data_IF_218526019216
#
_entry.id   IF_218526019216
#
_cell.length_a   1.000
_cell.length_b   1.000
_cell.length_c   1.000
_cell.angle_alpha   90.00
_cell.angle_beta   90.00
_cell.angle_gamma   90.00
#
_symmetry.space_group_name_H-M   'P 1'
#
loop_
_entity.id
_entity.type
_entity.pdbx_description
1 polymer ?
#
# COMPACT_ATOMS: atom_id res chain seq x y z
N UNK A 1 -15.66 16.16 -5.71
CA UNK A 1 -14.29 16.58 -4.93
C UNK A 1 -13.06 16.49 -5.98
N UNK A 2 -12.74 17.14 -6.07
CA UNK A 2 -11.31 16.86 -7.04
C UNK A 2 -9.64 16.14 -6.20
N UNK A 3 -9.64 15.11 -6.50
CA UNK A 3 -8.37 14.57 -5.17
C UNK A 3 -7.63 14.94 -6.12
N UNK A 4 -6.10 15.48 -5.61
CA UNK A 4 -4.51 15.67 -5.48
C UNK A 4 -4.29 13.63 -5.84
N UNK A 5 -3.87 13.36 -7.35
CA UNK A 5 -3.62 12.30 -7.75
C UNK A 5 -1.41 12.61 -7.70
N UNK A 6 -1.00 11.22 -7.13
CA UNK A 6 -0.19 11.12 -6.48
C UNK A 6 0.24 9.87 -7.83
N UNK A 7 1.28 9.85 -8.38
CA UNK A 7 2.12 8.70 -9.36
C UNK A 7 3.30 7.48 -8.31
N UNK A 8 2.72 7.63 -7.77
CA UNK A 8 3.85 6.53 -6.44
C UNK A 8 4.61 5.80 -7.31
N UNK A 9 4.59 5.08 -8.18
CA UNK A 9 5.86 4.89 -8.90
C UNK A 9 6.83 5.26 -8.91
N UNK A 10 6.61 7.01 -9.55
CA UNK A 10 7.47 7.64 -9.90
C UNK A 10 7.66 8.92 -8.43
N UNK A 11 6.77 9.30 -7.34
CA UNK A 11 6.90 10.17 -6.70
C UNK A 11 6.45 8.87 -5.40
N UNK A 12 6.90 7.97 -5.17
CA UNK A 12 6.71 6.77 -4.13
C UNK A 12 6.66 7.48 -2.57
N UNK A 13 5.74 7.14 -2.08
CA UNK A 13 5.30 7.83 -0.60
C UNK A 13 7.07 7.38 0.71
N UNK A 14 7.15 8.40 1.54
CA UNK A 14 8.19 8.24 2.48
C UNK A 14 7.63 6.58 3.50
N UNK A 15 8.55 5.84 3.48
CA UNK A 15 7.88 4.44 5.22
C UNK A 15 7.08 5.25 5.76
N UNK A 16 6.90 6.22 6.46
CA UNK A 16 6.53 6.60 7.79
C UNK A 16 5.24 6.90 6.83
N UNK A 17 4.71 7.32 5.87
CA UNK A 17 3.65 8.05 5.60
C UNK A 17 2.79 6.61 4.89
N UNK A 18 3.89 5.53 4.53
CA UNK A 18 3.51 4.02 4.19
C UNK A 18 2.50 3.33 5.55
N UNK A 19 3.82 3.17 6.10
CA UNK A 19 3.14 2.78 7.82
C UNK A 19 1.78 3.42 8.06
N UNK A 20 1.44 4.56 7.92
CA UNK A 20 0.15 5.45 8.58
C UNK A 20 -0.98 5.23 7.52
N UNK A 21 -0.63 5.08 6.42
CA UNK A 21 -1.81 4.50 4.85
C UNK A 21 -2.23 3.30 5.52
N UNK A 22 -1.38 2.48 5.94
CA UNK A 22 -1.85 1.49 5.78
C UNK A 22 -2.49 0.83 7.12
N UNK A 23 -2.06 1.32 8.55
CA UNK A 23 -2.74 1.35 9.55
C UNK A 23 -3.63 1.88 9.59
N UNK A 24 -4.23 3.41 8.87
CA UNK A 24 -5.36 3.91 9.24
C UNK A 24 -6.52 3.33 7.90
N UNK A 25 -5.56 2.40 7.07
CA UNK A 25 -7.20 1.49 6.04
C UNK A 25 -7.59 0.12 6.90
N UNK A 26 -6.50 0.13 8.66
CA UNK A 26 -6.89 -0.97 9.41
C UNK A 26 -5.99 -2.19 8.30
N UNK A 27 -5.43 -2.29 7.55
CA UNK A 27 -5.06 -3.14 7.10
C UNK A 27 -3.62 -4.03 7.60
N UNK A 28 -3.07 -5.04 7.56
CA UNK A 28 -1.72 -5.11 7.91
C UNK A 28 -0.62 -5.21 6.98
N UNK A 29 0.81 -4.69 6.98
CA UNK A 29 1.60 -4.82 5.89
C UNK A 29 1.58 -5.80 5.00
N UNK A 30 1.42 -6.78 5.28
CA UNK A 30 1.40 -7.88 4.48
C UNK A 30 0.11 -8.19 3.59
N UNK A 31 -1.23 -7.44 3.96
CA UNK A 31 -2.11 -7.20 3.13
C UNK A 31 -1.90 -5.75 2.43
N UNK A 32 -1.09 -4.74 2.59
CA UNK A 32 -0.40 -3.99 1.64
C UNK A 32 0.18 -4.29 0.74
N UNK A 33 1.03 -5.30 0.89
CA UNK A 33 1.58 -6.13 -0.52
C UNK A 33 0.94 -6.06 -1.88
N UNK A 34 1.13 -6.01 -2.79
CA UNK A 34 0.99 -5.91 -4.18
C UNK A 34 1.84 -7.80 -4.59
N UNK A 35 1.02 -8.82 -5.30
CA UNK A 35 1.61 -9.99 -5.36
C UNK A 35 1.73 -10.12 -6.45
N UNK A 36 0.61 -10.01 -7.75
CA UNK A 36 0.51 -10.31 -8.91
C UNK A 36 1.20 -9.05 -9.87
N UNK A 37 2.33 -9.75 -10.76
CA UNK A 37 2.88 -8.47 -11.65
C UNK A 37 3.79 -7.32 -10.77
N UNK A 38 4.55 -8.46 -9.85
CA UNK A 38 5.46 -7.81 -8.61
C UNK A 38 7.04 -8.60 -8.48
N UNK A 39 7.99 -7.87 -8.23
CA UNK A 39 8.93 -9.39 -7.32
C UNK A 39 8.13 -9.75 -6.32
N UNK A 40 7.41 -9.91 -5.83
CA UNK A 40 7.09 -10.44 -4.61
C UNK A 40 7.78 -11.67 -4.53
N UNK A 41 7.90 -12.43 -5.54
CA UNK A 41 8.32 -14.28 -5.33
C UNK A 41 9.26 -14.53 -5.65
N UNK A 42 9.82 -13.35 -6.59
CA UNK A 42 11.67 -13.33 -6.42
C UNK A 42 12.61 -13.00 -5.46
N UNK A 43 11.49 -12.19 -4.49
CA UNK A 43 12.19 -11.87 -3.39
C UNK A 43 11.94 -12.52 -2.16
N UNK A 44 11.28 -13.59 -2.68
CA UNK A 44 10.87 -14.70 -1.24
C UNK A 44 9.30 -13.86 -0.16
N UNK A 45 9.26 -12.95 -0.33
CA UNK A 45 8.17 -12.07 0.14
C UNK A 45 6.93 -13.21 0.96
N UNK A 46 6.64 -13.93 0.66
CA UNK A 46 5.88 -14.85 0.64
C UNK A 46 6.16 -15.92 1.89
N UNK A 47 7.71 -16.04 2.30
CA UNK A 47 7.89 -16.78 3.49
C UNK A 47 7.08 -15.57 4.79
N UNK A 48 6.22 -16.76 5.10
CA UNK A 48 5.94 -16.23 7.32
C UNK A 48 6.70 -15.55 7.69
N UNK A 49 8.14 -16.00 7.73
CA UNK A 49 8.95 -15.83 8.93
C UNK A 49 9.49 -13.72 8.59
N UNK A 50 8.83 -13.31 7.47
CA UNK A 50 9.65 -12.24 7.17
C UNK A 50 8.68 -11.23 7.70
N UNK A 51 9.00 -10.23 8.90
CA UNK A 51 8.57 -9.22 9.56
C UNK A 51 7.52 -8.21 8.28
N UNK A 52 7.25 -7.24 9.62
CA UNK A 52 6.58 -5.86 8.45
C UNK A 52 7.76 -5.08 8.25
N UNK A 53 8.72 -5.15 9.06
CA UNK A 53 10.09 -4.19 8.63
C UNK A 53 10.56 -4.67 7.38
N UNK A 54 10.66 -5.90 6.91
CA UNK A 54 11.03 -6.50 6.13
C UNK A 54 10.35 -6.02 4.43
N UNK A 55 9.02 -5.98 4.77
CA UNK A 55 8.02 -6.19 3.73
C UNK A 55 8.25 -4.14 3.37
N UNK A 56 8.30 -3.53 4.78
CA UNK A 56 7.96 -2.21 4.01
C UNK A 56 9.39 -1.51 3.43
N UNK A 57 10.59 -2.07 3.75
CA UNK A 57 12.15 -2.28 2.70
C UNK A 57 12.09 -2.28 2.16
N UNK A 58 11.31 -3.35 1.21
CA UNK A 58 11.07 -4.22 0.05
C UNK A 58 10.44 -3.31 -0.53
N UNK A 59 9.09 -2.68 -0.12
CA UNK A 59 8.23 -1.73 -0.52
C UNK A 59 8.74 -0.11 -1.05
N UNK A 60 9.98 0.21 -0.19
CA UNK A 60 10.99 1.06 -0.24
C UNK A 60 11.71 1.11 -1.74
N UNK A 61 12.26 0.08 -1.72
CA UNK A 61 13.35 -0.29 -3.02
C UNK A 61 12.16 -0.79 -3.94
N UNK A 62 10.96 -1.09 -4.26
CA UNK A 62 10.41 -1.97 -5.05
C UNK A 62 8.90 -0.82 -4.90
N UNK A 63 8.54 0.09 -5.15
CA UNK A 63 7.24 0.87 -5.17
C UNK A 63 5.81 0.37 -5.58
N UNK A 64 6.41 -0.72 -6.55
CA UNK A 64 5.34 -1.59 -7.64
C UNK A 64 4.69 -3.14 -6.47
N UNK A 65 5.75 -2.83 -5.45
CA UNK A 65 4.89 -4.05 -3.90
C UNK A 65 3.62 -3.17 -3.51
N UNK A 66 3.88 -1.90 -3.13
CA UNK A 66 2.70 -0.97 -2.50
C UNK A 66 1.67 -1.69 -3.42
N UNK A 67 0.27 -1.94 -3.12
CA UNK A 67 -1.33 -2.09 -3.64
C UNK A 67 -1.45 -0.86 -3.69
N UNK A 68 -2.53 -1.08 -4.94
CA UNK A 68 -3.13 0.42 -5.40
C UNK A 68 -4.42 -0.12 -5.25
N UNK A 69 -5.74 1.08 -5.51
CA UNK A 69 -5.01 2.69 -4.98
C UNK A 69 -5.42 2.62 -3.70
N UNK A 70 -4.59 3.60 -2.90
CA UNK A 70 -5.00 3.84 -1.41
C UNK A 70 -5.66 4.83 -1.94
N UNK A 71 -6.78 5.19 -1.00
CA UNK A 71 -7.61 6.65 -1.65
C UNK A 71 -7.30 7.08 0.42
N UNK A 72 -6.80 8.34 0.46
CA UNK A 72 -6.86 9.49 1.58
C UNK A 72 -8.08 10.44 1.78
N UNK A 73 -8.82 11.01 2.60
CA UNK A 73 -9.48 11.37 2.76
C UNK A 73 -9.95 11.99 4.39
N UNK A 74 -10.57 13.14 4.76
CA UNK A 74 -10.74 13.28 6.39
C UNK A 74 -11.80 12.32 6.89
N UNK A 75 -12.60 11.85 6.21
CA UNK A 75 -13.19 10.98 6.75
C UNK A 75 -12.23 9.31 6.92
N UNK A 76 -11.23 8.87 6.13
CA UNK A 76 -10.75 7.75 6.69
C UNK A 76 -9.43 7.59 5.62
N UNK A 77 -8.68 6.33 5.23
CA UNK A 77 -7.81 5.82 4.56
C UNK A 77 -8.08 4.22 3.93
N UNK A 78 -8.26 4.51 2.57
CA UNK A 78 -8.47 2.65 2.36
C UNK A 78 -7.67 2.15 1.40
N UNK A 79 -7.22 1.00 0.60
CA UNK A 79 -7.41 0.62 0.19
C UNK A 79 -8.45 0.12 -0.94
N UNK A 80 -8.86 0.70 -1.83
CA UNK A 80 -10.01 0.66 -2.76
C UNK A 80 -9.86 -0.30 -3.39
N UNK A 81 -9.68 -1.67 -3.31
CA UNK A 81 -9.82 -3.31 -3.95
C UNK A 81 -11.25 -4.00 -3.10
N UNK A 82 -12.44 -3.85 -4.09
CA UNK A 82 -12.74 -3.25 -5.46
C UNK A 82 -13.04 -1.63 -5.04
N UNK A 83 -13.54 -1.55 -5.87
CA UNK A 83 -13.24 0.18 -6.48
C UNK A 83 -13.89 1.34 -5.44
N UNK A 84 -15.46 0.70 -5.76
CA UNK A 84 -16.35 0.89 -4.53
C UNK A 84 -16.21 1.13 -3.43
N UNK A 85 -15.39 0.54 -2.22
CA UNK A 85 -14.91 0.98 -1.27
C UNK A 85 -14.21 2.33 -1.09
N UNK A 86 -14.06 2.77 -2.08
CA UNK A 86 -13.65 4.85 -1.44
C UNK A 86 -15.15 5.06 -1.50
N UNK A 87 -16.41 4.97 -1.90
CA UNK A 87 -17.49 5.14 -1.22
C UNK A 87 -17.85 5.17 0.05
N UNK A 88 -17.43 4.66 1.02
CA UNK A 88 -17.35 4.42 2.23
C UNK A 88 -16.59 5.51 3.28
N UNK A 89 -15.56 6.73 2.41
CA UNK A 89 -14.82 7.16 2.89
C UNK A 89 -15.10 8.68 2.21
N UNK A 90 -16.23 8.75 1.48
CA UNK A 90 -16.03 10.18 0.93
C UNK A 90 -16.82 11.05 1.31
#
# INVERSE_FOLDING_TARGET
VEPTVIEYLKTPPDRQVVVRMIFDAGLTVRDAVRKKDTPFESLGLADPAKTDDDLLDAIGEHPILLNRPFVVTPLGTRLCRPSEVVLDIL
#
